data_IF_456748832842
#
_entry.id   IF_456748832842
#
_cell.length_a   1.000
_cell.length_b   1.000
_cell.length_c   1.000
_cell.angle_alpha   90.00
_cell.angle_beta   90.00
_cell.angle_gamma   90.00
#
_symmetry.space_group_name_H-M   'P 1'
#
loop_
_entity.id
_entity.type
_entity.pdbx_description
1 polymer ?
#
# COMPACT_ATOMS: atom_id res chain seq x y z
N UNK A 1 13.86 38.07 29.36
CA UNK A 1 14.09 37.45 28.04
C UNK A 1 12.60 36.52 28.08
N UNK A 2 11.96 37.20 26.89
CA UNK A 2 11.30 36.59 26.25
C UNK A 2 11.46 35.16 25.54
N UNK A 3 11.09 34.20 26.49
CA UNK A 3 10.48 32.39 25.62
C UNK A 3 10.36 32.96 24.65
N UNK A 4 10.92 32.19 23.42
CA UNK A 4 10.58 32.25 21.98
C UNK A 4 9.74 31.23 22.05
N UNK A 5 8.90 30.58 22.98
CA UNK A 5 8.11 29.36 22.62
C UNK A 5 7.69 28.52 20.96
N UNK A 6 8.84 28.23 20.28
CA UNK A 6 8.86 27.43 19.16
C UNK A 6 7.72 26.66 19.16
N UNK A 7 6.46 27.46 18.22
CA UNK A 7 5.44 27.04 18.11
C UNK A 7 5.64 25.86 17.17
N UNK A 8 5.16 24.87 17.20
CA UNK A 8 4.97 23.29 16.33
C UNK A 8 3.48 22.62 16.07
N UNK A 9 2.94 23.17 15.03
CA UNK A 9 1.51 22.76 15.01
C UNK A 9 1.65 21.35 15.14
N UNK A 10 0.50 20.30 15.45
CA UNK A 10 0.21 19.30 15.20
C UNK A 10 0.18 18.75 13.94
N UNK A 11 1.55 17.40 13.65
CA UNK A 11 1.39 16.78 12.19
C UNK A 11 2.67 17.44 11.50
N UNK A 12 2.68 18.27 12.35
CA UNK A 12 4.58 18.65 11.97
C UNK A 12 5.67 18.60 12.78
N UNK A 13 6.76 18.28 11.99
CA UNK A 13 7.93 17.79 12.63
C UNK A 13 9.06 17.92 12.76
N UNK A 14 10.13 18.73 13.02
CA UNK A 14 11.56 19.27 13.09
C UNK A 14 12.39 18.51 13.42
N UNK A 15 13.43 17.76 12.52
CA UNK A 15 14.30 17.34 12.92
C UNK A 15 15.54 18.05 13.42
N UNK A 16 16.06 18.13 14.27
CA UNK A 16 17.29 18.93 15.31
C UNK A 16 18.23 18.26 14.57
N UNK A 17 19.85 19.35 14.75
CA UNK A 17 20.99 18.58 13.98
C UNK A 17 21.90 17.37 14.05
N UNK A 18 21.31 16.71 15.50
CA UNK A 18 22.13 15.48 15.90
C UNK A 18 20.44 14.55 15.06
N UNK A 19 19.35 14.77 15.55
CA UNK A 19 18.32 14.09 14.76
C UNK A 19 18.57 14.19 13.33
N UNK A 20 19.21 15.04 12.51
CA UNK A 20 18.96 15.22 11.07
C UNK A 20 20.45 14.76 10.06
N UNK A 21 21.59 14.46 11.33
CA UNK A 21 22.86 13.56 11.01
C UNK A 21 22.18 12.06 11.01
N UNK A 22 21.45 11.49 12.06
CA UNK A 22 20.97 10.24 12.28
C UNK A 22 20.47 9.94 10.70
N UNK A 23 18.91 10.57 10.36
CA UNK A 23 18.37 10.85 9.63
C UNK A 23 18.83 10.54 8.30
N UNK A 24 19.97 11.79 7.57
CA UNK A 24 20.59 11.35 6.78
C UNK A 24 21.34 9.95 6.69
N UNK A 25 21.80 9.65 7.94
CA UNK A 25 23.08 8.51 7.83
C UNK A 25 21.57 6.95 7.10
N UNK A 26 20.78 7.13 7.86
CA UNK A 26 19.04 6.37 7.33
C UNK A 26 18.95 6.22 6.20
N UNK A 27 19.14 7.70 5.62
CA UNK A 27 18.55 7.85 3.86
C UNK A 27 19.78 6.90 3.09
N UNK A 28 21.00 7.29 3.75
CA UNK A 28 21.81 6.49 2.80
C UNK A 28 21.90 5.32 3.20
N UNK A 29 21.52 4.21 4.13
CA UNK A 29 21.84 3.22 3.86
C UNK A 29 20.25 2.53 3.24
N UNK A 30 19.16 3.08 2.95
CA UNK A 30 18.17 2.82 2.45
C UNK A 30 18.88 2.70 1.10
N UNK A 31 19.36 3.70 0.70
CA UNK A 31 19.68 3.92 -0.93
C UNK A 31 20.72 2.55 -1.47
N UNK A 32 21.43 2.03 -0.06
CA UNK A 32 22.56 1.13 -0.23
C UNK A 32 21.62 -0.36 -0.22
N UNK A 33 20.89 -0.31 0.19
CA UNK A 33 19.66 -1.98 0.12
C UNK A 33 18.68 -1.73 -1.52
N UNK A 34 18.50 -0.53 -1.57
CA UNK A 34 18.05 -0.23 -3.19
C UNK A 34 18.99 -0.97 -4.18
N UNK A 35 20.13 0.11 -4.04
CA UNK A 35 21.28 -0.69 -4.55
C UNK A 35 21.39 -2.21 -4.73
N UNK A 36 21.30 -3.06 -4.20
CA UNK A 36 21.76 -3.91 -3.84
C UNK A 36 21.52 -4.78 -3.94
N UNK A 37 19.72 -4.46 -4.31
CA UNK A 37 18.59 -5.03 -5.04
C UNK A 37 18.14 -5.18 -6.72
N UNK A 38 19.13 -4.13 -6.59
CA UNK A 38 19.46 -3.79 -8.42
C UNK A 38 18.32 -2.81 -8.77
N UNK A 39 17.58 -1.42 -8.37
CA UNK A 39 17.11 -0.78 -7.83
C UNK A 39 17.85 0.63 -8.08
N UNK A 40 17.12 1.36 -9.58
CA UNK A 40 17.72 2.61 -9.94
C UNK A 40 17.01 3.73 -9.29
N UNK A 41 17.91 4.59 -8.36
CA UNK A 41 17.43 5.92 -7.69
C UNK A 41 17.03 6.62 -8.12
N UNK A 42 15.75 7.47 -8.26
CA UNK A 42 15.32 7.98 -9.46
C UNK A 42 14.08 9.68 -8.19
N UNK A 43 14.45 10.94 -8.49
CA UNK A 43 13.90 12.01 -7.73
C UNK A 43 12.83 12.75 -8.45
N UNK A 44 12.25 12.26 -8.24
CA UNK A 44 10.54 12.98 -8.81
C UNK A 44 10.85 14.66 -7.92
N UNK A 45 9.95 15.36 -9.30
CA UNK A 45 9.87 16.93 -7.91
C UNK A 45 8.99 16.92 -7.16
N UNK A 46 8.77 17.78 -6.33
CA UNK A 46 7.70 17.82 -5.31
C UNK A 46 6.86 18.55 -5.85
N UNK A 47 6.56 19.25 -6.78
CA UNK A 47 5.43 20.13 -7.10
C UNK A 47 5.58 19.39 -8.95
N UNK A 48 4.18 19.54 -9.13
CA UNK A 48 4.01 18.96 -10.61
C UNK A 48 2.23 18.84 -11.44
N UNK A 49 2.58 18.55 -12.60
CA UNK A 49 0.97 19.23 -12.80
C UNK A 49 0.15 18.26 -12.40
N UNK A 50 -1.28 18.58 -12.30
CA UNK A 50 -2.06 17.69 -11.48
C UNK A 50 -2.22 16.33 -12.12
N UNK A 51 -2.25 16.38 -13.43
CA UNK A 51 -2.15 15.31 -14.30
C UNK A 51 -1.32 14.41 -13.77
N UNK A 52 -0.07 14.46 -13.69
CA UNK A 52 0.75 13.89 -13.61
C UNK A 52 0.99 13.26 -12.04
N UNK A 53 0.26 13.82 -11.26
CA UNK A 53 0.33 13.67 -9.87
C UNK A 53 -0.84 12.44 -9.81
N UNK A 54 -2.29 12.30 -10.51
CA UNK A 54 -2.77 11.78 -10.54
C UNK A 54 -3.24 10.54 -11.48
N UNK A 55 -1.55 10.10 -12.03
CA UNK A 55 -2.17 9.21 -13.12
C UNK A 55 -2.51 7.99 -12.56
N UNK A 56 -2.69 7.69 -11.40
CA UNK A 56 -3.12 6.22 -10.50
C UNK A 56 -4.93 6.45 -10.90
N UNK A 57 -5.18 7.64 -11.04
CA UNK A 57 -6.92 7.77 -10.96
C UNK A 57 -7.60 7.40 -9.45
N UNK A 58 -6.77 7.87 -8.58
CA UNK A 58 -7.17 7.72 -7.04
C UNK A 58 -7.94 8.60 -6.54
N UNK A 59 -9.08 8.58 -6.20
CA UNK A 59 -10.06 9.66 -5.43
C UNK A 59 -9.18 9.85 -4.20
N UNK A 60 -8.93 8.96 -3.08
CA UNK A 60 -8.22 9.53 -2.64
C UNK A 60 -6.88 10.25 -2.55
N UNK A 61 -5.89 10.01 -3.68
CA UNK A 61 -5.10 11.06 -4.28
C UNK A 61 -5.54 12.75 -4.26
N UNK A 62 -6.65 12.54 -4.82
CA UNK A 62 -7.01 13.57 -5.22
C UNK A 62 -7.17 14.51 -4.45
N UNK A 63 -8.07 14.07 -3.30
CA UNK A 63 -8.94 14.58 -1.93
C UNK A 63 -7.22 15.20 -1.38
N UNK A 64 -6.61 14.21 -1.24
CA UNK A 64 -5.22 14.51 -0.35
C UNK A 64 -3.69 15.25 -0.59
N UNK A 65 -4.15 15.51 -2.13
CA UNK A 65 -2.86 16.39 -3.11
C UNK A 65 -3.51 18.29 -2.64
N UNK A 66 -2.43 18.45 -2.33
CA UNK A 66 -2.29 20.16 -2.42
C UNK A 66 -2.40 20.77 -3.73
N UNK A 67 -3.40 21.39 -4.18
CA UNK A 67 -3.66 21.82 -5.06
C UNK A 67 -3.26 23.89 -5.35
N UNK A 68 -2.95 24.36 -6.21
CA UNK A 68 -2.10 25.78 -6.50
C UNK A 68 -2.66 26.20 -8.10
N UNK A 69 -2.95 27.49 -8.31
CA UNK A 69 -2.89 27.57 -10.01
C UNK A 69 -1.42 28.60 -10.41
N UNK A 70 -1.20 28.22 -11.02
CA UNK A 70 -0.13 28.88 -11.52
C UNK A 70 -0.17 29.99 -12.16
N UNK A 71 -0.24 31.70 -11.68
CA UNK A 71 -0.41 33.00 -12.27
C UNK A 71 -0.51 33.51 -13.11
N UNK A 72 0.72 33.20 -13.69
CA UNK A 72 1.16 33.34 -14.98
C UNK A 72 0.62 32.10 -16.21
N UNK A 73 0.37 31.11 -16.26
CA UNK A 73 -0.02 30.13 -17.76
C UNK A 73 -1.43 29.93 -16.82
N UNK A 74 -2.33 30.03 -15.92
CA UNK A 74 -3.32 29.30 -15.10
C UNK A 74 -3.81 28.04 -15.00
N UNK A 75 -2.61 27.52 -15.12
CA UNK A 75 -2.71 25.70 -15.62
C UNK A 75 -2.42 25.37 -13.44
N UNK A 76 -3.22 24.07 -13.25
CA UNK A 76 -3.13 23.67 -11.96
C UNK A 76 -1.88 22.85 -11.80
N UNK A 77 -1.56 23.32 -10.65
CA UNK A 77 -0.54 22.44 -10.09
C UNK A 77 -0.60 21.59 -9.22
N UNK A 78 0.00 20.74 -8.53
CA UNK A 78 -0.20 20.24 -7.31
C UNK A 78 1.67 19.95 -6.85
N UNK A 79 0.83 20.05 -5.00
CA UNK A 79 1.86 19.18 -4.36
C UNK A 79 1.77 17.41 -4.03
N UNK A 80 2.88 16.74 -4.03
CA UNK A 80 2.46 15.53 -4.61
C UNK A 80 2.32 15.22 -2.91
N UNK A 81 1.20 13.83 -2.77
CA UNK A 81 0.72 13.11 -1.74
C UNK A 81 0.94 11.74 -1.50
N UNK A 82 1.52 11.55 -2.88
CA UNK A 82 2.36 10.21 -2.55
C UNK A 82 3.41 10.19 -4.10
N UNK A 83 4.67 9.58 -4.23
CA UNK A 83 5.50 9.66 -5.38
C UNK A 83 4.82 8.46 -6.43
N UNK A 84 4.45 7.47 -5.94
CA UNK A 84 4.45 6.44 -6.90
C UNK A 84 3.55 6.91 -7.91
N UNK A 85 2.42 7.41 -8.24
CA UNK A 85 2.14 8.01 -9.34
C UNK A 85 3.40 8.75 -10.31
N UNK A 86 4.27 9.57 -10.10
CA UNK A 86 5.31 10.70 -10.59
C UNK A 86 6.37 9.13 -10.95
N UNK A 87 6.60 7.97 -10.21
CA UNK A 87 7.51 6.83 -10.58
C UNK A 87 6.91 5.71 -11.76
N UNK A 88 5.59 5.68 -11.74
CA UNK A 88 4.85 5.30 -12.78
C UNK A 88 4.63 6.29 -14.17
N UNK A 89 4.96 7.40 -14.34
CA UNK A 89 5.24 8.14 -15.30
C UNK A 89 6.52 7.64 -15.43
N UNK A 90 7.57 7.88 -14.75
CA UNK A 90 9.05 7.76 -15.11
C UNK A 90 9.20 6.81 -15.61
N UNK A 91 8.68 5.33 -15.42
CA UNK A 91 8.44 4.00 -16.29
C UNK A 91 7.90 3.57 -17.72
N UNK A 92 6.79 4.71 -17.65
CA UNK A 92 6.72 4.90 -19.03
C UNK A 92 6.95 5.82 -19.99
N UNK A 93 8.03 6.89 -19.36
CA UNK A 93 9.25 7.50 -20.72
C UNK A 93 10.26 6.42 -20.78
N UNK A 94 10.71 5.36 -19.57
CA UNK A 94 11.72 4.87 -19.59
C UNK A 94 11.11 3.85 -20.46
N UNK A 95 10.16 3.11 -20.85
CA UNK A 95 9.71 1.79 -21.63
C UNK A 95 9.83 1.92 -22.85
N UNK A 96 10.49 1.39 -23.53
CA UNK A 96 10.76 1.29 -25.11
C UNK A 96 9.53 0.42 -25.91
N UNK A 97 8.77 -0.72 -24.72
CA UNK A 97 7.84 -1.40 -24.88
C UNK A 97 7.06 -2.28 -24.19
N UNK A 98 6.03 -2.96 -23.55
CA UNK A 98 5.39 -4.10 -22.71
C UNK A 98 6.33 -4.45 -22.29
N UNK A 99 7.40 -5.28 -22.68
CA UNK A 99 8.08 -6.22 -21.88
C UNK A 99 9.38 -5.61 -21.68
N UNK A 100 9.89 -3.79 -21.65
CA UNK A 100 10.31 -3.27 -20.52
C UNK A 100 10.20 -3.45 -19.14
N UNK A 101 11.20 -4.07 -18.38
CA UNK A 101 11.88 -4.56 -16.59
C UNK A 101 12.19 -3.11 -16.46
N UNK A 102 11.77 -2.46 -15.65
CA UNK A 102 12.22 -1.33 -14.71
C UNK A 102 12.08 -1.31 -13.06
N UNK A 103 12.94 -1.38 -12.48
CA UNK A 103 13.09 -1.32 -11.00
C UNK A 103 13.66 -0.39 -10.38
N UNK A 104 12.92 0.62 -10.23
CA UNK A 104 12.79 1.95 -9.68
C UNK A 104 12.66 2.29 -7.96
N UNK A 105 13.23 3.16 -7.69
CA UNK A 105 13.19 3.47 -6.03
C UNK A 105 13.39 5.06 -5.98
N UNK A 106 12.65 5.11 -4.54
CA UNK A 106 12.57 6.53 -4.60
C UNK A 106 12.38 6.93 -2.93
N UNK A 107 12.78 8.37 -2.79
CA UNK A 107 13.13 9.02 -1.22
C UNK A 107 12.59 10.35 -1.57
N UNK A 108 11.76 10.91 -0.66
CA UNK A 108 11.38 12.45 -0.95
C UNK A 108 9.94 12.61 0.04
N UNK A 109 9.77 13.81 0.64
CA UNK A 109 9.02 14.51 1.13
C UNK A 109 7.95 14.43 0.52
N UNK A 110 6.79 14.14 1.16
CA UNK A 110 5.25 14.43 0.53
C UNK A 110 4.26 15.10 1.78
N UNK A 111 3.26 15.58 0.87
CA UNK A 111 2.36 16.39 1.89
C UNK A 111 0.66 15.84 1.65
N UNK A 112 0.33 15.96 2.54
CA UNK A 112 -1.14 15.00 2.64
C UNK A 112 -1.70 16.36 3.39
N UNK A 113 -2.89 16.83 2.81
CA UNK A 113 -3.89 17.52 3.67
C UNK A 113 -5.20 16.51 4.13
N UNK A 114 -5.26 16.57 5.44
CA UNK A 114 -5.73 16.03 6.33
C UNK A 114 -5.40 14.21 6.35
N UNK A 115 -4.70 14.24 7.29
CA UNK A 115 -4.12 13.09 7.28
C UNK A 115 -4.88 11.93 8.23
N UNK A 116 -5.27 10.83 8.59
CA UNK A 116 -5.39 10.36 9.59
C UNK A 116 -4.24 11.06 11.21
N UNK A 117 -5.36 10.66 11.85
CA UNK A 117 -5.23 11.45 13.51
C UNK A 117 -3.48 10.80 13.66
N UNK A 118 -2.63 9.80 13.38
CA UNK A 118 -1.50 9.08 13.55
C UNK A 118 -0.58 9.82 12.71
N UNK A 119 -0.83 9.92 11.49
CA UNK A 119 -0.09 10.37 10.61
C UNK A 119 0.43 11.63 10.74
N UNK A 120 1.36 12.05 9.64
CA UNK A 120 2.42 13.40 9.99
C UNK A 120 1.49 13.80 8.58
N UNK A 121 1.18 14.97 8.42
CA UNK A 121 1.42 15.90 7.20
C UNK A 121 2.43 15.69 6.25
N UNK A 122 3.44 15.76 6.68
CA UNK A 122 4.90 15.87 6.08
C UNK A 122 5.71 14.17 6.17
N UNK A 123 5.33 13.56 5.42
CA UNK A 123 5.92 11.85 6.13
C UNK A 123 6.96 12.42 4.76
N UNK A 124 8.51 11.49 5.44
CA UNK A 124 9.12 11.12 4.12
C UNK A 124 9.10 9.97 3.62
N UNK A 125 8.50 9.74 1.99
CA UNK A 125 8.02 8.64 2.05
C UNK A 125 9.46 8.10 1.20
N UNK A 126 9.45 6.99 1.27
CA UNK A 126 10.02 5.96 0.26
C UNK A 126 9.79 4.95 0.13
N UNK A 127 9.98 4.31 -1.45
CA UNK A 127 9.48 3.25 -1.72
C UNK A 127 10.15 2.74 -3.38
N UNK A 128 9.72 1.28 -3.59
CA UNK A 128 10.25 0.91 -4.34
C UNK A 128 9.11 0.15 -5.37
N UNK A 129 9.30 0.68 -6.83
CA UNK A 129 8.12 0.02 -7.73
C UNK A 129 9.08 -0.96 -8.73
N UNK A 130 8.55 -1.73 -9.42
CA UNK A 130 8.69 -2.81 -10.12
C UNK A 130 8.13 -2.99 -11.47
N UNK A 131 8.44 -3.18 -12.48
CA UNK A 131 7.44 -2.65 -13.50
C UNK A 131 7.80 -3.90 -14.11
N UNK A 132 7.01 -5.06 -14.70
CA UNK A 132 7.66 -6.18 -15.24
C UNK A 132 5.79 -6.94 -15.26
N UNK A 133 5.73 -8.24 -15.91
CA UNK A 133 4.75 -9.21 -16.34
C UNK A 133 4.78 -9.47 -14.37
N UNK A 134 4.17 -9.82 -13.51
CA UNK A 134 3.90 -10.10 -12.55
C UNK A 134 4.30 -11.36 -12.45
N UNK A 135 4.99 -12.16 -11.41
CA UNK A 135 4.97 -13.34 -10.51
C UNK A 135 5.02 -13.25 -8.81
N UNK A 136 4.90 -14.77 -8.80
CA UNK A 136 4.89 -14.51 -7.17
C UNK A 136 6.15 -14.53 -6.58
N UNK A 137 7.52 -14.15 -7.55
CA UNK A 137 8.39 -13.85 -7.08
C UNK A 137 8.88 -12.72 -7.08
N UNK A 138 8.35 -11.98 -7.98
CA UNK A 138 8.51 -10.08 -7.61
C UNK A 138 7.91 -10.03 -6.34
N UNK A 139 6.70 -10.14 -5.93
CA UNK A 139 6.07 -9.91 -4.37
C UNK A 139 6.78 -10.52 -3.15
N UNK A 140 7.61 -11.38 -3.53
CA UNK A 140 8.57 -12.44 -2.55
C UNK A 140 9.60 -11.41 -2.68
N UNK A 141 10.58 -10.90 -3.85
CA UNK A 141 11.62 -9.86 -3.85
C UNK A 141 11.31 -8.54 -3.52
N UNK A 142 10.19 -7.92 -3.47
CA UNK A 142 9.66 -6.61 -2.93
C UNK A 142 9.74 -6.67 -1.33
N UNK A 143 8.71 -7.95 -1.15
CA UNK A 143 8.31 -7.76 0.59
C UNK A 143 10.13 -8.17 1.20
N UNK A 144 10.86 -9.02 0.66
CA UNK A 144 12.11 -9.38 1.17
C UNK A 144 13.02 -7.97 1.47
N UNK A 145 12.82 -6.79 0.71
CA UNK A 145 13.83 -5.75 0.34
C UNK A 145 13.21 -4.76 1.66
N UNK A 146 11.43 -5.12 1.45
CA UNK A 146 10.86 -4.35 2.52
C UNK A 146 11.69 -4.70 3.79
N UNK A 147 11.25 -5.82 4.34
CA UNK A 147 11.83 -6.82 5.89
C UNK A 147 13.40 -6.13 5.63
N UNK A 148 14.36 -5.92 4.74
CA UNK A 148 15.95 -5.23 5.21
C UNK A 148 15.63 -4.28 5.49
N UNK A 149 15.01 -3.47 4.97
CA UNK A 149 14.58 -1.69 4.96
C UNK A 149 14.27 -1.44 6.44
N UNK A 150 12.90 -2.42 6.76
CA UNK A 150 12.45 -2.45 8.26
C UNK A 150 13.62 -2.94 9.04
N UNK A 151 14.28 -3.54 9.14
CA UNK A 151 15.21 -4.02 9.73
C UNK A 151 16.55 -3.36 10.13
N UNK A 152 16.79 -2.11 9.20
CA UNK A 152 17.30 -0.79 9.63
C UNK A 152 16.81 -0.39 11.49
N UNK A 153 15.65 -0.49 11.54
CA UNK A 153 15.04 -0.18 12.82
C UNK A 153 15.84 -0.79 13.88
N UNK A 154 16.38 -1.97 13.51
CA UNK A 154 16.57 -3.22 14.52
C UNK A 154 16.24 -3.37 15.37
N UNK A 155 14.48 -3.29 14.87
CA UNK A 155 13.61 -4.30 15.04
C UNK A 155 13.54 -5.43 14.86
N UNK A 156 13.32 -6.82 15.02
CA UNK A 156 13.47 -8.33 14.45
C UNK A 156 11.68 -9.13 14.43
N UNK A 157 10.92 -8.26 15.11
CA UNK A 157 9.87 -8.38 14.66
C UNK A 157 8.48 -8.18 13.78
N UNK A 158 8.77 -8.11 12.85
CA UNK A 158 8.08 -7.63 11.51
C UNK A 158 6.54 -8.86 11.30
N UNK A 159 5.37 -8.68 11.29
CA UNK A 159 4.19 -9.04 11.15
C UNK A 159 3.94 -8.88 9.89
N UNK A 160 3.46 -9.48 8.83
CA UNK A 160 3.03 -9.10 7.20
C UNK A 160 1.96 -9.56 6.88
N UNK A 161 0.85 -9.13 6.80
CA UNK A 161 -0.59 -9.25 6.40
C UNK A 161 -0.64 -9.37 4.82
N UNK A 162 -1.41 -10.54 4.34
CA UNK A 162 -1.38 -10.63 3.11
C UNK A 162 -3.05 -10.95 3.05
N UNK A 163 -3.01 -10.25 1.53
CA UNK A 163 -4.39 -10.37 1.21
C UNK A 163 -4.48 -10.39 -0.67
N UNK A 164 -5.24 -10.64 -1.26
CA UNK A 164 -5.52 -10.67 -2.28
C UNK A 164 -6.88 -10.08 -2.86
N UNK A 165 -7.21 -8.58 -3.47
CA UNK A 165 -7.96 -7.96 -3.70
C UNK A 165 -8.96 -8.17 -4.73
N UNK A 166 -7.96 -9.75 -5.48
CA UNK A 166 -9.31 -9.76 -6.65
C UNK A 166 -9.99 -11.17 -6.01
N UNK A 167 -10.08 -11.59 -5.04
CA UNK A 167 -11.02 -12.42 -4.84
C UNK A 167 -12.19 -11.54 -3.95
N UNK A 168 -12.53 -10.46 -3.36
CA UNK A 168 -13.62 -10.10 -3.18
C UNK A 168 -13.90 -9.19 -4.08
N UNK A 169 -13.39 -8.60 -5.69
CA UNK A 169 -13.58 -7.77 -6.96
C UNK A 169 -14.43 -9.17 -7.51
N UNK A 170 -14.33 -10.34 -7.36
CA UNK A 170 -14.84 -11.13 -8.46
C UNK A 170 -16.31 -11.82 -7.74
N UNK A 171 -15.89 -11.75 -6.34
CA UNK A 171 -17.33 -12.02 -5.55
C UNK A 171 -18.15 -10.94 -6.00
N UNK A 172 -17.53 -9.63 -5.79
CA UNK A 172 -18.83 -8.31 -6.15
C UNK A 172 -19.05 -8.34 -7.35
N UNK A 173 -18.38 -8.72 -8.71
CA UNK A 173 -19.23 -9.26 -10.14
C UNK A 173 -19.69 -9.74 -10.18
N UNK A 174 -20.23 -10.77 -9.63
CA UNK A 174 -20.72 -11.70 -9.14
C UNK A 174 -22.43 -11.31 -8.67
N UNK A 175 -22.76 -10.21 -8.33
CA UNK A 175 -23.70 -9.89 -7.95
C UNK A 175 -24.72 -8.79 -8.90
N UNK A 176 -23.46 -8.55 -9.70
CA UNK A 176 -24.20 -7.49 -10.97
C UNK A 176 -24.76 -6.29 -10.29
N UNK A 177 -24.39 -5.87 -9.30
CA UNK A 177 -24.38 -4.61 -8.06
C UNK A 177 -24.36 -2.83 -9.29
N UNK A 178 -25.07 -2.25 -9.20
CA UNK A 178 -24.77 -0.79 -9.64
C UNK A 178 -23.69 -0.17 -8.74
N UNK A 179 -23.05 0.66 -9.34
CA UNK A 179 -21.80 1.63 -8.59
C UNK A 179 -22.26 1.68 -7.06
N UNK A 180 -23.57 2.30 -6.93
CA UNK A 180 -23.53 2.77 -5.40
C UNK A 180 -23.55 1.30 -4.69
N UNK A 181 -24.16 0.68 -5.03
CA UNK A 181 -24.86 -0.58 -4.05
C UNK A 181 -22.97 -1.33 -3.54
N UNK A 182 -22.26 -1.18 -4.87
CA UNK A 182 -21.09 -1.67 -4.94
C UNK A 182 -20.28 -0.84 -3.95
N UNK A 183 -19.97 0.45 -3.98
CA UNK A 183 -19.30 1.26 -3.09
C UNK A 183 -19.80 1.01 -1.80
N UNK A 184 -21.55 0.71 -1.36
CA UNK A 184 -22.12 0.47 0.06
C UNK A 184 -21.56 -0.90 0.24
N UNK A 185 -21.43 -1.64 -0.34
CA UNK A 185 -20.82 -3.31 0.17
C UNK A 185 -19.33 -3.36 0.33
N UNK A 186 -18.41 -2.45 -0.36
CA UNK A 186 -17.41 -2.41 -0.12
C UNK A 186 -17.14 -1.93 0.92
N UNK A 187 -17.79 -0.93 1.78
CA UNK A 187 -17.39 -0.13 3.03
C UNK A 187 -18.03 -1.05 3.91
N UNK A 188 -19.00 -1.70 3.89
CA UNK A 188 -19.67 -2.73 4.91
C UNK A 188 -18.52 -4.15 5.08
N UNK A 189 -17.76 -4.42 3.98
CA UNK A 189 -16.88 -5.46 4.19
C UNK A 189 -15.53 -4.61 4.59
N UNK A 190 -14.88 -3.12 4.44
CA UNK A 190 -13.94 -3.09 5.35
C UNK A 190 -14.28 -2.20 6.51
N UNK A 191 -15.39 -2.09 7.45
CA UNK A 191 -15.45 -1.78 8.43
C UNK A 191 -16.29 -3.03 9.42
N UNK A 192 -15.87 -4.42 8.70
CA UNK A 192 -16.51 -5.88 9.04
C UNK A 192 -17.98 -5.96 9.35
N UNK A 193 -18.80 -5.27 9.15
CA UNK A 193 -20.18 -5.39 9.55
C UNK A 193 -20.84 -5.99 9.15
N UNK A 194 -21.03 -7.65 9.63
CA UNK A 194 -21.68 -8.57 9.10
C UNK A 194 -23.51 -8.83 8.83
N UNK A 195 -23.62 -7.61 10.09
CA UNK A 195 -25.16 -7.95 10.10
C UNK A 195 -25.67 -6.88 8.99
N UNK A 196 -25.02 -5.88 9.20
CA UNK A 196 -25.45 -4.82 7.82
C UNK A 196 -24.80 -5.39 6.69
N UNK A 197 -23.98 -6.26 6.29
CA UNK A 197 -24.06 -7.27 4.92
C UNK A 197 -25.17 -7.97 4.79
N UNK A 198 -25.45 -8.54 6.08
CA UNK A 198 -26.93 -10.11 5.90
C UNK A 198 -28.10 -8.87 5.76
N UNK A 199 -28.35 -7.45 6.25
CA UNK A 199 -29.61 -6.85 5.56
C UNK A 199 -29.06 -6.59 4.45
N UNK A 200 -27.79 -6.26 3.28
CA UNK A 200 -28.02 -5.48 2.35
C UNK A 200 -28.27 -6.45 1.31
N UNK A 201 -27.96 -7.72 1.85
CA UNK A 201 -28.37 -8.91 0.85
C UNK A 201 -29.72 -9.25 0.80
N UNK A 202 -30.25 -9.39 1.86
CA UNK A 202 -31.70 -9.61 2.06
C UNK A 202 -32.52 -8.84 1.38
N UNK A 203 -32.50 -7.36 1.72
CA UNK A 203 -33.25 -6.16 0.54
C UNK A 203 -33.02 -6.11 -0.60
N UNK A 204 -31.84 -6.80 -1.16
CA UNK A 204 -31.50 -6.87 -2.97
C UNK A 204 -32.46 -7.48 -3.16
N UNK A 205 -32.25 -8.98 -2.54
CA UNK A 205 -32.59 -9.97 -2.82
C UNK A 205 -31.22 -11.00 -3.36
N UNK A 206 -30.00 -11.01 -3.32
CA UNK A 206 -28.86 -11.68 -3.73
C UNK A 206 -28.86 -12.53 -3.05
N UNK A 207 -27.69 -13.12 -4.10
CA UNK A 207 -26.87 -14.84 -3.86
C UNK A 207 -26.47 -14.88 -2.33
N UNK A 208 -27.54 -15.91 -1.37
CA UNK A 208 -26.99 -16.29 -0.48
C UNK A 208 -25.40 -16.90 -0.05
N UNK A 209 -25.31 -17.60 -1.13
CA UNK A 209 -23.92 -18.23 -1.23
C UNK A 209 -23.03 -17.03 -1.31
N UNK A 210 -22.99 -16.19 -2.10
CA UNK A 210 -22.08 -15.19 -1.70
C UNK A 210 -21.99 -14.52 -0.63
N UNK A 211 -22.76 -13.91 -0.17
CA UNK A 211 -23.66 -13.70 1.42
C UNK A 211 -22.55 -14.13 2.42
N UNK A 212 -22.93 -15.83 2.36
CA UNK A 212 -22.28 -16.41 3.66
C UNK A 212 -20.69 -16.72 3.60
N UNK A 213 -20.01 -16.73 2.41
CA UNK A 213 -18.73 -16.69 1.73
C UNK A 213 -17.93 -15.44 2.47
N UNK A 214 -18.95 -14.02 1.60
CA UNK A 214 -18.09 -12.85 2.29
C UNK A 214 -18.23 -12.36 3.90
N UNK A 215 -19.32 -13.08 4.99
CA UNK A 215 -19.42 -13.39 6.01
C UNK A 215 -18.09 -13.86 6.57
N UNK A 216 -17.94 -15.45 6.25
CA UNK A 216 -16.95 -16.27 6.71
C UNK A 216 -15.16 -16.00 6.21
N UNK A 217 -15.19 -15.10 5.49
CA UNK A 217 -13.89 -14.55 4.83
C UNK A 217 -13.58 -13.44 6.10
N UNK A 218 -14.87 -12.59 6.02
CA UNK A 218 -14.16 -11.58 7.24
C UNK A 218 -13.95 -12.00 8.44
N UNK A 219 -14.26 -13.39 9.25
CA UNK A 219 -13.76 -13.81 10.18
C UNK A 219 -12.52 -14.77 10.12
N UNK A 220 -11.92 -14.79 8.69
CA UNK A 220 -10.93 -15.06 8.61
C UNK A 220 -9.97 -14.59 8.71
N UNK A 221 -9.77 -13.69 9.49
CA UNK A 221 -8.24 -12.29 9.22
C UNK A 221 -7.57 -13.36 10.68
N UNK A 222 -6.24 -13.11 10.35
CA UNK A 222 -4.78 -14.34 11.21
C UNK A 222 -3.90 -15.28 10.63
N UNK A 223 -3.90 -16.17 11.41
CA UNK A 223 -2.34 -16.58 10.78
C UNK A 223 -2.86 -17.73 9.43
N UNK A 224 -1.78 -18.22 8.73
CA UNK A 224 -1.45 -19.12 7.63
C UNK A 224 -2.58 -20.77 7.74
N UNK A 225 -3.00 -21.04 8.88
CA UNK A 225 -3.96 -21.86 9.43
C UNK A 225 -5.36 -22.02 9.16
N UNK A 226 -5.48 -20.83 8.89
CA UNK A 226 -6.97 -20.24 8.58
C UNK A 226 -7.07 -20.96 6.72
N UNK A 227 -5.87 -21.22 6.24
CA UNK A 227 -5.73 -20.78 4.49
C UNK A 227 -6.95 -22.34 3.75
N UNK A 228 -6.81 -23.37 4.40
CA UNK A 228 -7.80 -24.32 4.13
C UNK A 228 -9.03 -24.01 4.63
N UNK A 229 -9.76 -23.25 5.43
CA UNK A 229 -10.73 -22.76 6.24
C UNK A 229 -11.18 -21.71 4.58
N UNK A 230 -10.66 -21.02 3.95
CA UNK A 230 -10.64 -19.66 3.21
C UNK A 230 -11.22 -21.02 1.77
N UNK A 231 -9.81 -21.47 1.52
CA UNK A 231 -10.07 -22.55 0.19
C UNK A 231 -11.76 -23.35 0.32
N UNK A 232 -12.11 -23.63 1.76
CA UNK A 232 -13.57 -24.44 1.21
C UNK A 232 -14.68 -23.24 1.56
N UNK A 233 -14.70 -22.29 2.08
CA UNK A 233 -15.59 -21.40 1.87
C UNK A 233 -15.51 -20.83 0.71
N UNK A 234 -14.55 -20.16 0.07
CA UNK A 234 -14.41 -19.75 -1.85
C UNK A 234 -14.84 -21.24 -2.81
N UNK A 235 -14.48 -22.08 -1.97
CA UNK A 235 -15.20 -23.26 -3.03
C UNK A 235 -16.29 -23.38 -3.12
N UNK A 236 -17.49 -22.68 -1.85
CA UNK A 236 -19.07 -23.00 -1.82
C UNK A 236 -19.44 -21.80 -3.28
N UNK A 237 -18.86 -20.51 -3.08
CA UNK A 237 -19.15 -19.67 -4.16
C UNK A 237 -18.83 -20.56 -5.57
N UNK A 238 -19.40 -19.93 -6.84
CA UNK A 238 -19.23 -20.51 -8.49
C UNK A 238 -18.26 -19.64 -8.75
N UNK A 239 -17.39 -19.23 -7.83
CA UNK A 239 -16.00 -18.42 -8.50
C UNK A 239 -14.68 -19.55 -7.87
N UNK A 240 -14.08 -19.96 -9.61
CA UNK A 240 -12.71 -20.21 -9.52
C UNK A 240 -11.90 -19.70 -9.29
N UNK A 241 -11.24 -19.44 -7.99
CA UNK A 241 -10.44 -18.58 -7.54
C UNK A 241 -8.88 -19.63 -7.35
N UNK A 242 -8.33 -20.85 -8.12
CA UNK A 242 -7.56 -21.84 -7.87
C UNK A 242 -6.42 -21.46 -7.74
N UNK A 243 -5.87 -20.57 -9.02
CA UNK A 243 -5.16 -19.85 -9.29
C UNK A 243 -4.76 -19.13 -8.38
N UNK A 244 -4.98 -18.01 -8.21
CA UNK A 244 -4.61 -16.55 -7.21
C UNK A 244 -4.55 -17.04 -5.71
N UNK A 245 -5.21 -17.92 -5.11
CA UNK A 245 -4.99 -18.73 -3.85
C UNK A 245 -3.87 -19.71 -3.87
N UNK A 246 -3.45 -20.26 -4.43
CA UNK A 246 -2.29 -20.72 -5.44
C UNK A 246 -0.89 -19.91 -4.97
N UNK A 247 -1.01 -18.96 -5.86
CA UNK A 247 0.09 -17.65 -5.48
C UNK A 247 0.24 -17.57 -3.96
N UNK A 248 -0.89 -16.42 -3.48
CA UNK A 248 -1.11 -16.29 -2.21
C UNK A 248 -0.14 -17.09 -0.99
N UNK A 249 -0.75 -18.65 -1.68
CA UNK A 249 -0.26 -19.52 -0.60
C UNK A 249 0.95 -19.95 -0.71
N UNK A 250 1.71 -19.69 -2.41
CA UNK A 250 2.97 -19.98 -2.44
C UNK A 250 3.84 -18.70 -1.68
N UNK A 251 3.73 -17.55 -1.68
CA UNK A 251 3.87 -15.90 -1.66
C UNK A 251 4.04 -16.20 0.13
N UNK A 252 2.93 -16.49 0.62
CA UNK A 252 3.20 -16.84 2.73
C UNK A 252 3.61 -17.68 3.05
N UNK A 253 3.95 -19.18 1.87
CA UNK A 253 5.09 -19.83 2.77
C UNK A 253 6.20 -19.50 2.54
N UNK A 254 6.62 -18.72 1.38
CA UNK A 254 7.98 -18.89 1.38
C UNK A 254 8.71 -17.09 2.31
N UNK A 255 7.86 -16.16 2.83
CA UNK A 255 7.75 -15.29 3.25
C UNK A 255 7.88 -15.68 4.90
N UNK A 256 7.42 -15.98 5.36
CA UNK A 256 6.82 -16.82 6.81
C UNK A 256 8.83 -17.47 7.16
N UNK A 257 9.22 -17.37 5.92
CA UNK A 257 10.81 -18.52 6.44
C UNK A 257 11.90 -17.28 6.65
N UNK A 258 11.32 -16.34 6.18
CA UNK A 258 12.05 -15.06 5.95
C UNK A 258 13.08 -14.60 7.56
N UNK A 259 14.09 -14.11 7.40
CA UNK A 259 15.04 -13.70 8.78
C UNK A 259 14.03 -12.05 8.94
N UNK A 260 14.10 -12.37 10.21
CA UNK A 260 13.06 -11.28 10.84
C UNK A 260 11.45 -10.88 11.08
N UNK A 261 10.94 -12.01 10.29
CA UNK A 261 9.52 -12.42 9.68
C UNK A 261 8.66 -13.04 11.58
N UNK A 262 7.84 -12.32 12.13
CA UNK A 262 7.48 -12.80 13.77
C UNK A 262 5.88 -14.17 12.92
N UNK A 263 5.34 -13.14 12.11
CA UNK A 263 4.04 -14.48 11.62
C UNK A 263 3.93 -13.97 10.07
N UNK A 264 3.10 -14.27 9.60
CA UNK A 264 2.10 -14.30 8.14
C UNK A 264 0.71 -14.08 8.39
N UNK A 265 0.11 -13.26 8.47
CA UNK A 265 -1.38 -12.98 8.34
C UNK A 265 -1.84 -13.11 7.01
N UNK A 266 -3.29 -13.72 6.71
CA UNK A 266 -4.15 -13.49 5.88
C UNK A 266 -5.36 -12.58 6.25
N UNK A 267 -5.64 -11.53 5.36
CA UNK A 267 -7.00 -10.69 5.21
C UNK A 267 -7.30 -10.67 3.74
N UNK A 268 -8.27 -11.08 3.06
CA UNK A 268 -8.93 -11.20 1.94
C UNK A 268 -9.84 -10.21 2.00
N UNK A 269 -10.71 -9.20 3.11
CA UNK A 269 -11.44 -8.61 3.10
C UNK A 269 -10.71 -6.67 3.74
N UNK A 270 -9.31 -6.77 3.65
CA UNK A 270 -8.81 -5.68 3.82
C UNK A 270 -8.66 -4.51 2.64
N UNK A 271 -9.84 -4.00 1.95
CA UNK A 271 -9.68 -3.27 0.84
C UNK A 271 -9.83 -1.80 0.76
N UNK A 272 -8.94 -1.32 2.21
CA UNK A 272 -8.60 -0.19 2.11
C UNK A 272 -7.63 0.31 1.07
N UNK A 273 -6.97 -0.17 0.22
CA UNK A 273 -6.17 -0.18 -0.66
C UNK A 273 -6.77 -0.35 -2.62
N UNK A 274 -8.23 -0.74 -1.96
CA UNK A 274 -8.80 -0.52 -3.77
C UNK A 274 -8.89 0.56 -4.64
N UNK A 275 -7.99 1.70 -4.26
CA UNK A 275 -8.12 2.97 -4.68
C UNK A 275 -7.29 2.57 -5.98
N UNK A 276 -5.68 1.63 -6.38
CA UNK A 276 -5.47 1.21 -7.32
C UNK A 276 -4.84 0.18 -7.34
N UNK A 277 -4.68 -0.56 -6.68
CA UNK A 277 -4.36 -1.67 -6.61
C UNK A 277 -5.21 -2.50 -6.84
N UNK A 278 -4.70 -3.67 -7.51
CA UNK A 278 -5.59 -4.88 -8.27
C UNK A 278 -5.25 -6.39 -7.88
N UNK A 279 -4.56 -6.83 -7.30
CA UNK A 279 -4.56 -8.27 -6.80
C UNK A 279 -3.74 -8.27 -5.33
N UNK A 280 -2.65 -8.96 -5.04
CA UNK A 280 -2.02 -9.40 -4.25
C UNK A 280 -1.76 -8.01 -3.38
N UNK A 281 -1.51 -7.81 -1.98
CA UNK A 281 -1.52 -6.33 -0.93
C UNK A 281 -0.89 -7.06 -0.05
N UNK A 282 0.13 -6.28 0.25
CA UNK A 282 0.56 -6.77 1.83
C UNK A 282 0.97 -5.17 2.76
N UNK A 283 0.69 -5.53 3.81
CA UNK A 283 0.85 -4.51 4.91
C UNK A 283 1.83 -4.37 5.82
N UNK A 284 3.00 -4.07 6.55
CA UNK A 284 3.65 -4.54 7.46
C UNK A 284 3.54 -4.00 8.61
N UNK A 285 3.43 -4.84 10.08
CA UNK A 285 3.27 -4.50 10.97
C UNK A 285 4.37 -4.62 12.13
N UNK A 286 4.75 -3.84 12.85
CA UNK A 286 5.83 -3.81 14.11
C UNK A 286 5.16 -3.79 15.62
N UNK A 287 5.00 -5.24 16.06
CA UNK A 287 4.38 -5.06 17.68
C UNK A 287 4.53 -3.96 18.25
N UNK A 288 3.43 -3.33 18.75
CA UNK A 288 3.18 -2.30 19.89
C UNK A 288 3.28 -1.17 18.77
N UNK A 289 3.27 -0.76 17.47
CA UNK A 289 2.91 0.38 16.88
C UNK A 289 1.67 0.34 16.41
N UNK A 290 1.06 1.84 16.56
CA UNK A 290 -0.90 1.68 16.57
C UNK A 290 -1.10 2.30 15.68
N UNK A 291 -0.04 1.76 14.37
CA UNK A 291 -0.53 1.59 12.22
C UNK A 291 0.53 0.92 12.06
N UNK A 292 -0.05 0.62 10.63
CA UNK A 292 0.61 0.19 9.66
C UNK A 292 2.39 0.62 9.91
N UNK A 293 3.06 0.35 9.12
CA UNK A 293 4.43 0.78 8.58
C UNK A 293 4.73 0.64 7.44
N UNK A 294 4.64 -0.37 6.53
CA UNK A 294 4.39 -0.40 5.02
C UNK A 294 3.27 -0.90 4.61
N UNK A 295 2.82 -0.55 3.48
CA UNK A 295 1.61 -0.80 2.71
C UNK A 295 2.48 -1.30 0.93
N UNK A 296 1.94 -2.38 0.26
CA UNK A 296 2.63 -2.71 -0.80
C UNK A 296 1.53 -3.59 -1.62
N UNK A 297 1.83 -3.99 -2.98
CA UNK A 297 0.97 -4.50 -3.33
C UNK A 297 1.19 -4.34 -5.05
N UNK A 298 0.35 -4.95 -5.79
CA UNK A 298 0.43 -5.04 -7.84
C UNK A 298 -0.65 -3.82 -7.79
N UNK A 299 -0.20 -3.26 -8.95
CA UNK A 299 -0.92 -2.45 -9.69
C UNK A 299 -1.18 -2.23 -11.02
N UNK A 300 -1.65 -1.55 -11.53
CA UNK A 300 -1.85 -1.14 -13.18
C UNK A 300 -1.40 -0.03 -13.55
N UNK A 301 -1.06 0.40 -14.33
CA UNK A 301 -0.73 1.99 -15.03
C UNK A 301 -1.50 2.23 -16.52
N UNK A 302 -2.42 2.58 -16.74
CA UNK A 302 -2.90 2.72 -17.89
C UNK A 302 -2.60 3.86 -18.57
N UNK A 303 -2.02 4.01 -19.76
CA UNK A 303 -1.67 4.42 -20.40
C UNK A 303 -1.97 4.28 -22.20
N UNK A 304 -2.91 5.25 -22.25
CA UNK A 304 -3.55 5.18 -23.81
C UNK A 304 -4.21 3.64 -23.63
N UNK A 305 -3.71 3.00 -24.29
CA UNK A 305 -4.09 1.62 -25.58
C UNK A 305 -3.14 0.58 -24.52
N UNK A 306 -2.15 1.36 -23.83
CA UNK A 306 -1.16 0.27 -22.95
C UNK A 306 -1.53 0.18 -21.57
N UNK A 307 -1.38 -1.00 -21.20
CA UNK A 307 -1.71 -1.77 -19.37
C UNK A 307 -0.18 -1.90 -19.50
N UNK A 308 0.42 -1.47 -18.13
CA UNK A 308 2.07 -1.46 -17.48
C UNK A 308 1.34 -1.91 -16.22
N UNK A 309 1.83 -3.39 -15.71
CA UNK A 309 1.97 -4.25 -14.92
C UNK A 309 3.21 -3.28 -14.01
N UNK A 310 2.56 -3.36 -12.11
CA UNK A 310 3.46 -3.19 -11.13
C UNK A 310 3.35 -3.26 -10.27
N UNK A 311 4.43 -4.00 -9.56
CA UNK A 311 4.16 -4.12 -7.85
C UNK A 311 5.29 -3.33 -6.93
N UNK A 312 5.05 -3.18 -5.96
CA UNK A 312 5.27 -1.99 -5.00
C UNK A 312 5.02 -2.09 -3.83
N UNK A 313 6.16 -1.16 -2.82
CA UNK A 313 5.36 -0.79 -1.51
C UNK A 313 6.03 0.90 -1.11
N UNK A 314 5.64 1.47 -0.48
CA UNK A 314 5.92 2.55 0.23
C UNK A 314 5.91 2.69 1.88
N UNK A 315 6.55 3.46 2.60
CA UNK A 315 6.63 3.45 3.58
C UNK A 315 7.10 4.85 4.37
N UNK A 316 6.86 5.35 5.39
CA UNK A 316 7.53 6.58 5.80
C UNK A 316 8.99 6.37 6.78
N UNK A 317 9.97 7.20 6.08
CA UNK A 317 11.13 6.46 6.85
C UNK A 317 11.44 7.34 8.12
N UNK A 318 10.67 8.28 8.08
CA UNK A 318 10.65 8.52 10.17
C UNK A 318 9.89 7.68 10.76
N UNK A 319 8.91 6.63 10.64
CA UNK A 319 8.42 6.06 11.53
C UNK A 319 10.25 4.98 11.60
N UNK A 320 10.81 4.21 10.79
CA UNK A 320 11.75 3.81 10.70
C UNK A 320 12.81 4.26 11.99
N UNK A 321 13.11 5.82 11.59
CA UNK A 321 14.13 6.43 12.50
C UNK A 321 13.63 6.45 13.87
N UNK A 322 11.91 6.71 13.99
CA UNK A 322 11.48 6.85 15.60
C UNK A 322 11.59 5.62 16.26
N UNK A 323 11.31 4.51 15.53
CA UNK A 323 11.46 3.25 16.08
C UNK A 323 12.67 2.78 16.38
N UNK A 324 13.64 2.83 15.47
CA UNK A 324 15.44 3.01 16.19
C UNK A 324 15.91 3.64 17.03
N UNK A 325 15.62 4.97 17.56
CA UNK A 325 15.69 5.99 18.23
C UNK A 325 14.86 6.03 19.90
N UNK A 326 13.36 6.18 19.59
CA UNK A 326 12.89 6.05 21.17
C UNK A 326 12.17 5.23 21.69
N UNK A 327 12.00 4.01 20.58
CA UNK A 327 11.74 2.70 21.42
C UNK A 327 10.95 2.06 21.01
N UNK A 328 9.67 1.76 22.61
CA UNK A 328 8.27 1.37 22.46
C UNK A 328 7.20 2.26 22.41
N UNK A 329 7.90 3.76 22.42
CA UNK A 329 6.43 4.44 22.43
C UNK A 329 6.02 5.27 21.34
N UNK A 330 6.23 4.86 20.16
CA UNK A 330 5.58 5.89 18.78
C UNK A 330 4.17 5.40 18.62
#
# INVERSE_FOLDING_TARGET
>A
MTNNDFFIPNGIEYCMPEEARKFEKLKSQTIKVFNKYGYNYVIPPIVDSLNNLLTLNSSDLKEKTVKFQNSTSGETFGIRADITPQIAKIDLHLSKNKKSINKLAYLGDIIRVSPNKFDRINPYQIGAEYFVNLTPSVDIELIQLLIEILSLSKKSKIVIELGDLSVITQLLESLSLNDNDRFLLIDLINVKSKNEIIEFFKDRNLKKNVMTTICELIDYNGKLNLLPKIKKSLSRSTITLTTKLRELEFIAKKIVKLKNIQDVHLDLCNLNTLNYQTDIIYTAYIPNMRKEIATGGRYTVNCNEDIRQASGFSLDLKDIYYISTRGKNV
#
